data_IF_468969448846
#
_entry.id   IF_468969448846
#
_cell.length_a   1.000
_cell.length_b   1.000
_cell.length_c   1.000
_cell.angle_alpha   90.00
_cell.angle_beta   90.00
_cell.angle_gamma   90.00
#
_symmetry.space_group_name_H-M   'P 1'
#
loop_
_entity.id
_entity.type
_entity.pdbx_description
1 polymer ?
#
# COMPACT_ATOMS: atom_id res chain seq x y z
N UNK A 1 -9.97 -3.61 -6.33
CA UNK A 1 -9.39 -4.00 -4.72
C UNK A 1 -10.29 -4.70 -3.94
N UNK A 2 -9.41 -5.60 -2.63
CA UNK A 2 -10.13 -6.93 -1.66
C UNK A 2 -9.15 -6.47 -0.96
N UNK A 3 -9.72 -7.60 0.24
CA UNK A 3 -9.44 -7.69 1.37
C UNK A 3 -8.69 -9.29 1.53
N UNK A 4 -7.32 -9.15 2.31
CA UNK A 4 -6.96 -10.68 2.00
C UNK A 4 -6.66 -10.95 3.96
N UNK A 5 -6.88 -11.66 4.19
CA UNK A 5 -7.28 -12.35 5.55
C UNK A 5 -5.70 -12.97 5.80
N UNK A 6 -4.64 -12.22 6.80
CA UNK A 6 -3.13 -12.68 7.22
C UNK A 6 -3.30 -14.21 7.54
N UNK A 7 -4.24 -14.64 8.27
CA UNK A 7 -3.96 -16.02 8.56
C UNK A 7 -4.09 -16.84 7.74
N UNK A 8 -4.05 -17.05 6.17
CA UNK A 8 -3.86 -17.65 5.56
C UNK A 8 -2.29 -17.73 4.97
N UNK A 9 -1.70 -16.99 5.85
CA UNK A 9 -0.11 -16.81 5.58
C UNK A 9 0.12 -16.81 7.02
N UNK A 10 0.17 -17.60 7.39
CA UNK A 10 0.57 -17.60 8.93
C UNK A 10 1.85 -18.64 9.28
N UNK A 11 2.18 -19.32 8.39
CA UNK A 11 3.20 -20.39 7.98
C UNK A 11 4.42 -19.17 7.90
N UNK A 12 4.28 -18.29 6.61
CA UNK A 12 5.11 -17.19 5.83
C UNK A 12 5.29 -16.10 7.91
N UNK A 13 4.91 -15.73 8.12
CA UNK A 13 4.88 -15.04 9.50
C UNK A 13 5.97 -15.78 10.17
N UNK A 14 5.11 -17.52 10.63
CA UNK A 14 5.91 -18.05 11.70
C UNK A 14 7.37 -18.80 11.23
N UNK A 15 7.65 -18.62 9.90
CA UNK A 15 8.69 -18.79 9.16
C UNK A 15 10.32 -17.78 9.60
N UNK A 16 9.47 -16.54 9.48
CA UNK A 16 10.24 -15.41 9.74
C UNK A 16 10.39 -15.03 11.16
N UNK A 17 10.11 -16.04 12.28
CA UNK A 17 9.91 -15.81 13.52
C UNK A 17 10.81 -17.12 14.12
N UNK A 18 10.71 -18.34 13.43
CA UNK A 18 11.18 -19.74 13.65
C UNK A 18 13.09 -19.35 13.37
N UNK A 19 13.08 -18.94 12.26
CA UNK A 19 14.45 -18.68 11.65
C UNK A 19 14.98 -17.84 12.76
N UNK A 20 14.63 -16.77 13.75
CA UNK A 20 15.35 -15.85 14.49
C UNK A 20 15.01 -16.42 16.49
N UNK A 21 14.75 -17.73 16.72
CA UNK A 21 14.42 -18.15 17.93
C UNK A 21 13.33 -17.39 18.32
N UNK A 22 12.10 -17.16 18.02
CA UNK A 22 11.03 -16.75 18.40
C UNK A 22 9.69 -17.20 18.55
N UNK A 23 8.99 -16.94 19.00
CA UNK A 23 7.49 -17.50 19.31
C UNK A 23 7.01 -17.31 17.99
N UNK A 24 6.26 -18.35 17.26
CA UNK A 24 5.47 -18.27 15.89
C UNK A 24 4.07 -17.64 16.38
N UNK A 25 3.83 -16.72 16.95
CA UNK A 25 2.57 -16.12 17.66
C UNK A 25 1.96 -15.10 15.92
N UNK A 26 0.96 -15.52 15.83
CA UNK A 26 0.17 -14.92 14.35
C UNK A 26 0.41 -13.25 13.85
N UNK A 27 0.78 -13.10 12.79
CA UNK A 27 0.40 -11.69 12.22
C UNK A 27 -0.47 -11.07 13.07
N UNK A 28 -0.03 -9.52 13.83
CA UNK A 28 -0.81 -9.30 14.33
C UNK A 28 -0.93 -7.54 13.49
N UNK A 29 -1.55 -6.97 13.02
CA UNK A 29 -1.85 -5.54 12.52
C UNK A 29 -1.42 -4.30 13.72
N UNK A 30 -2.01 -4.49 14.97
CA UNK A 30 -1.70 -3.76 16.09
C UNK A 30 -0.20 -3.82 16.53
N UNK A 31 0.24 -5.22 16.33
CA UNK A 31 1.92 -5.21 16.97
C UNK A 31 2.67 -4.36 15.83
N UNK A 32 2.53 -4.63 14.13
CA UNK A 32 3.31 -3.57 13.42
C UNK A 32 3.20 -2.38 13.52
N UNK A 33 2.18 -1.65 13.61
CA UNK A 33 1.39 -0.16 13.96
C UNK A 33 2.61 0.08 15.34
N UNK A 34 2.43 -0.87 16.36
CA UNK A 34 3.55 0.04 18.01
C UNK A 34 4.67 -0.29 17.03
N UNK A 35 5.39 -1.34 16.34
CA UNK A 35 6.82 -1.10 15.88
C UNK A 35 6.80 0.34 15.33
N UNK A 36 5.61 0.58 14.05
CA UNK A 36 5.90 2.11 13.28
C UNK A 36 5.86 3.09 14.15
N UNK A 37 5.02 2.96 15.67
CA UNK A 37 5.17 4.38 16.28
C UNK A 37 6.49 4.33 16.84
N UNK A 38 7.41 2.99 17.36
CA UNK A 38 8.40 3.25 17.75
C UNK A 38 9.61 3.90 16.73
N UNK A 39 9.65 3.61 15.23
CA UNK A 39 10.20 4.27 14.28
C UNK A 39 9.97 5.81 14.40
N UNK A 40 8.93 6.01 14.37
CA UNK A 40 8.48 7.48 13.83
C UNK A 40 9.14 8.81 15.46
N UNK A 41 9.25 7.88 16.33
CA UNK A 41 9.81 8.21 17.77
C UNK A 41 11.02 8.38 17.81
N UNK A 42 11.87 8.38 17.14
CA UNK A 42 13.39 8.84 16.73
C UNK A 42 13.57 10.41 16.80
N UNK A 43 14.78 10.67 17.23
CA UNK A 43 14.87 12.27 17.31
C UNK A 43 14.80 12.45 15.99
N UNK A 44 14.47 13.94 15.92
CA UNK A 44 14.16 14.44 14.55
C UNK A 44 15.35 14.41 13.62
N UNK A 45 16.30 14.62 14.71
CA UNK A 45 17.74 14.69 14.02
C UNK A 45 18.41 13.82 13.40
N UNK A 46 18.08 12.66 13.76
CA UNK A 46 18.29 11.37 13.26
C UNK A 46 17.50 10.90 12.25
N UNK A 47 15.60 11.46 12.37
CA UNK A 47 15.17 11.43 11.22
C UNK A 47 15.63 12.31 10.04
N UNK A 48 16.31 13.35 10.23
CA UNK A 48 17.07 13.86 9.14
C UNK A 48 18.25 13.43 8.34
N UNK A 49 19.31 12.93 9.26
CA UNK A 49 20.13 11.81 9.20
C UNK A 49 20.12 11.62 7.92
N UNK A 50 18.75 10.26 8.47
CA UNK A 50 18.24 9.20 7.92
C UNK A 50 17.77 9.33 6.42
N UNK A 51 17.41 10.64 6.13
CA UNK A 51 16.19 10.95 5.46
C UNK A 51 16.79 10.56 3.63
N UNK A 52 15.48 10.17 2.75
CA UNK A 52 16.06 9.95 1.57
C UNK A 52 16.75 11.02 0.65
N UNK A 53 16.19 12.06 0.74
CA UNK A 53 16.75 12.96 -0.01
C UNK A 53 18.52 13.25 0.63
N UNK A 54 18.98 12.96 1.17
CA UNK A 54 19.83 13.60 1.88
C UNK A 54 20.95 12.34 1.72
N UNK A 55 20.29 10.47 1.74
CA UNK A 55 21.42 9.93 1.45
C UNK A 55 21.07 9.73 0.11
N UNK A 56 20.20 10.42 -0.93
CA UNK A 56 20.36 10.20 -2.32
C UNK A 56 19.45 8.48 -2.68
N UNK A 57 19.36 7.69 -2.25
CA UNK A 57 18.31 7.06 -2.41
C UNK A 57 17.00 6.75 -2.00
N UNK A 58 15.92 5.09 -2.35
CA UNK A 58 14.90 5.11 -2.02
C UNK A 58 14.56 4.53 -0.83
N UNK A 59 15.58 4.65 0.45
CA UNK A 59 15.78 3.98 1.46
C UNK A 59 15.61 5.07 2.41
N UNK A 60 14.82 5.17 3.37
CA UNK A 60 15.06 5.75 4.87
C UNK A 60 14.00 6.47 5.02
N UNK A 61 13.95 7.83 5.33
CA UNK A 61 13.16 9.12 5.82
C UNK A 61 12.24 9.87 5.19
N UNK A 62 10.92 9.77 4.86
CA UNK A 62 10.65 10.81 3.99
C UNK A 62 10.57 12.20 4.76
N UNK A 63 10.65 13.13 5.33
CA UNK A 63 10.35 14.30 5.58
C UNK A 63 8.44 14.79 5.69
N UNK A 64 8.30 15.40 6.96
CA UNK A 64 6.72 15.99 6.68
C UNK A 64 6.62 16.84 5.41
N UNK A 65 5.25 16.66 4.73
CA UNK A 65 4.87 17.52 3.82
C UNK A 65 6.13 17.34 2.15
N UNK A 66 6.98 16.47 2.14
CA UNK A 66 8.26 16.15 1.62
C UNK A 66 7.98 15.49 0.39
N UNK A 67 6.91 14.54 0.38
CA UNK A 67 6.97 13.35 -0.58
C UNK A 67 4.63 13.99 -1.03
N UNK A 68 5.07 15.63 -1.73
CA UNK A 68 4.12 15.67 -2.60
C UNK A 68 3.81 15.40 -3.90
N UNK A 69 2.94 14.81 -4.49
CA UNK A 69 2.66 13.88 -5.69
C UNK A 69 2.39 15.05 -7.09
N UNK A 70 2.39 16.38 -6.67
CA UNK A 70 1.46 17.44 -6.83
C UNK A 70 2.55 18.71 -6.48
N UNK A 71 2.95 19.91 -7.30
CA UNK A 71 3.51 21.15 -6.29
C UNK A 71 2.15 22.28 -5.70
N UNK A 72 0.88 21.14 -6.17
CA UNK A 72 -0.56 21.64 -5.57
C UNK A 72 -1.23 21.72 -4.69
N UNK A 73 -0.49 20.10 -4.29
CA UNK A 73 -1.09 19.72 -2.49
C UNK A 73 -0.18 19.91 -1.11
N UNK A 74 -0.12 19.92 -0.30
CA UNK A 74 0.73 19.81 0.73
C UNK A 74 0.04 18.28 1.39
N UNK A 75 0.86 17.27 1.33
CA UNK A 75 0.83 16.12 2.20
C UNK A 75 1.08 16.32 3.29
N UNK A 76 0.13 16.00 4.32
CA UNK A 76 -0.11 16.50 5.67
C UNK A 76 0.36 14.54 6.43
N UNK A 77 1.73 14.41 5.97
CA UNK A 77 2.44 13.24 6.39
C UNK A 77 3.90 13.24 6.75
N UNK A 78 4.22 12.32 7.67
CA UNK A 78 5.81 12.13 7.51
C UNK A 78 5.80 10.03 6.90
N UNK A 79 6.88 9.81 6.48
CA UNK A 79 7.21 8.70 6.05
C UNK A 79 8.58 8.05 6.15
N UNK A 80 8.85 6.59 6.00
CA UNK A 80 9.43 6.22 5.97
C UNK A 80 9.35 4.74 5.24
N UNK A 81 10.84 4.59 4.27
CA UNK A 81 11.19 3.43 3.02
C UNK A 81 11.59 2.60 3.44
N UNK A 82 11.75 1.28 3.30
CA UNK A 82 12.08 0.30 3.48
C UNK A 82 12.22 -0.86 2.46
N UNK A 83 12.97 -2.16 2.10
CA UNK A 83 12.61 -3.00 1.37
C UNK A 83 13.51 -4.45 1.09
N UNK A 84 13.50 -5.06 0.95
CA UNK A 84 14.66 -6.13 0.83
C UNK A 84 15.51 -6.13 1.86
N UNK A 85 15.86 -7.28 2.53
CA UNK A 85 16.87 -6.99 3.65
C UNK A 85 18.00 -8.41 3.74
N UNK A 86 17.51 -9.58 3.39
CA UNK A 86 17.98 -11.08 3.62
C UNK A 86 19.24 -11.09 2.02
N UNK A 87 20.17 -10.15 1.88
CA UNK A 87 21.10 -10.35 0.99
C UNK A 87 21.99 -11.15 0.84
N UNK A 88 21.94 -12.19 1.43
CA UNK A 88 23.19 -13.43 1.78
C UNK A 88 24.36 -12.89 2.00
N UNK A 89 25.10 -11.80 2.12
CA UNK A 89 25.83 -11.52 2.32
C UNK A 89 26.43 -11.15 0.77
N UNK A 90 25.24 -10.91 -0.31
CA UNK A 90 25.58 -10.37 -1.77
C UNK A 90 25.94 -8.39 -1.36
N UNK A 91 26.12 -8.14 -2.28
CA UNK A 91 25.62 -6.48 -2.62
C UNK A 91 24.22 -6.38 -3.24
N UNK A 92 23.81 -5.28 -2.90
CA UNK A 92 22.60 -5.00 -3.87
C UNK A 92 23.43 -4.56 -5.20
N UNK A 93 22.98 -4.59 -5.95
CA UNK A 93 23.70 -5.00 -7.88
C UNK A 93 22.45 -4.60 -8.79
N UNK A 94 21.62 -4.40 -8.78
CA UNK A 94 20.69 -3.78 -9.60
C UNK A 94 20.42 -2.41 -9.37
N UNK A 95 20.00 -1.75 -10.57
CA UNK A 95 19.13 -0.59 -10.19
C UNK A 95 18.43 -0.22 -9.16
N UNK A 96 17.80 0.32 -8.26
CA UNK A 96 16.96 0.46 -7.36
C UNK A 96 16.77 -1.15 -5.91
N UNK A 97 18.34 -1.41 -6.19
CA UNK A 97 18.40 -2.45 -5.11
C UNK A 97 19.62 -1.78 -4.42
N UNK A 98 18.56 -1.61 -2.73
CA UNK A 98 19.62 -0.69 -1.80
C UNK A 98 19.37 -1.45 -0.46
N UNK A 99 20.30 -1.82 0.14
CA UNK A 99 20.48 -1.73 1.71
C UNK A 99 19.64 -0.60 2.38
N UNK A 100 18.90 -0.95 3.13
CA UNK A 100 17.95 -0.38 4.73
C UNK A 100 18.67 0.78 5.23
N UNK A 101 18.35 2.20 5.37
CA UNK A 101 18.84 3.04 5.89
C UNK A 101 18.07 2.91 7.48
N UNK A 102 18.50 2.10 8.30
CA UNK A 102 17.62 2.25 9.57
C UNK A 102 18.61 2.85 10.62
N UNK A 103 17.76 4.20 11.30
CA UNK A 103 18.23 4.88 12.62
C UNK A 103 18.83 4.19 13.61
N UNK A 104 19.84 4.58 14.06
CA UNK A 104 20.29 3.94 15.30
C UNK A 104 19.17 3.90 16.35
N UNK A 105 18.84 4.76 16.68
CA UNK A 105 17.45 4.91 17.63
C UNK A 105 16.40 3.52 17.43
N UNK A 106 16.13 3.24 16.40
CA UNK A 106 15.14 2.40 15.97
C UNK A 106 15.42 1.26 16.47
N UNK A 107 14.87 0.87 17.64
CA UNK A 107 14.83 -0.43 18.90
C UNK A 107 15.07 -1.71 17.32
N UNK A 108 15.75 -2.57 17.84
CA UNK A 108 16.37 -3.10 16.47
C UNK A 108 15.02 -4.71 16.66
N UNK A 109 14.33 -4.78 17.94
CA UNK A 109 12.97 -5.37 17.65
C UNK A 109 12.20 -5.29 16.52
N UNK A 110 11.80 -3.87 16.89
CA UNK A 110 10.37 -3.28 16.39
C UNK A 110 11.02 -3.16 14.36
N UNK A 111 12.70 -3.22 14.19
CA UNK A 111 13.49 -3.07 12.80
C UNK A 111 12.93 -4.27 12.26
N UNK A 112 12.98 -5.52 13.43
CA UNK A 112 13.42 -6.83 12.67
C UNK A 112 11.46 -7.13 12.47
N UNK A 113 11.01 -6.91 13.53
CA UNK A 113 9.26 -7.07 12.75
C UNK A 113 8.71 -6.40 11.73
N UNK A 114 9.22 -5.09 11.39
CA UNK A 114 8.97 -4.62 9.90
C UNK A 114 9.84 -5.27 8.53
N UNK A 115 11.32 -5.15 8.90
CA UNK A 115 12.02 -5.85 7.61
C UNK A 115 11.88 -7.03 7.34
N UNK A 116 11.08 -7.86 8.86
CA UNK A 116 11.55 -9.65 8.28
C UNK A 116 9.86 -10.20 8.23
N UNK A 117 9.04 -9.59 9.24
CA UNK A 117 8.31 -10.53 9.52
C UNK A 117 6.90 -9.83 8.60
N UNK A 118 6.36 -8.34 8.92
CA UNK A 118 5.85 -7.81 7.74
C UNK A 118 6.15 -8.07 6.79
N UNK A 119 7.48 -8.21 5.89
CA UNK A 119 8.12 -7.87 4.40
C UNK A 119 7.23 -9.30 3.96
N UNK A 120 7.61 -10.30 4.81
CA UNK A 120 7.81 -11.68 4.23
C UNK A 120 6.43 -12.12 4.17
N UNK A 121 5.39 -11.36 5.17
CA UNK A 121 3.95 -12.13 5.22
C UNK A 121 3.64 -11.14 3.54
N UNK A 122 3.94 -10.11 3.41
CA UNK A 122 3.18 -9.31 2.22
C UNK A 122 4.07 -9.34 0.96
N UNK A 123 5.35 -10.29 0.94
CA UNK A 123 5.81 -11.01 -0.12
C UNK A 123 5.19 -12.14 -0.04
N UNK A 124 4.40 -13.09 0.72
CA UNK A 124 4.04 -14.15 0.46
C UNK A 124 2.64 -13.84 0.14
N UNK A 125 1.85 -12.63 0.45
CA UNK A 125 0.45 -12.53 0.07
C UNK A 125 0.88 -11.94 -1.58
N UNK A 126 1.78 -11.29 -2.07
CA UNK A 126 1.83 -10.91 -3.01
C UNK A 126 2.41 -12.34 -4.48
N UNK A 127 3.18 -13.09 -3.86
CA UNK A 127 3.38 -14.19 -4.44
C UNK A 127 2.30 -14.93 -4.64
N UNK A 128 1.36 -15.10 -4.03
CA UNK A 128 0.34 -16.26 -3.99
C UNK A 128 -0.83 -15.22 -4.99
N UNK A 129 -1.04 -14.04 -4.91
CA UNK A 129 -1.76 -12.98 -6.26
C UNK A 129 -1.07 -13.20 -7.20
N UNK A 130 -0.04 -13.24 -7.57
CA UNK A 130 0.92 -13.62 -8.86
C UNK A 130 0.63 -14.93 -9.19
N UNK A 131 0.42 -15.83 -8.65
CA UNK A 131 0.25 -17.41 -9.26
C UNK A 131 -1.33 -17.23 -9.52
N UNK A 132 -2.38 -16.54 -9.37
CA UNK A 132 -3.45 -16.71 -9.13
C UNK A 132 -3.65 -15.67 -10.34
N UNK A 133 -3.21 -14.61 -10.04
CA UNK A 133 -3.30 -13.92 -11.69
C UNK A 133 -2.58 -14.52 -13.11
N UNK A 134 -1.22 -15.01 -12.81
CA UNK A 134 -1.03 -16.09 -14.14
C UNK A 134 -1.97 -17.09 -14.69
N UNK A 135 -2.77 -17.77 -13.53
CA UNK A 135 -4.04 -18.55 -13.77
C UNK A 135 -5.09 -18.25 -15.27
N UNK A 136 -5.38 -17.02 -14.24
CA UNK A 136 -6.81 -16.28 -14.34
C UNK A 136 -6.14 -15.52 -15.91
N UNK A 137 -5.20 -15.25 -16.10
CA UNK A 137 -4.81 -14.33 -17.36
C UNK A 137 -3.38 -15.75 -18.39
N UNK A 138 -3.01 -16.55 -18.37
CA UNK A 138 -2.27 -17.40 -19.13
C UNK A 138 -2.77 -18.69 -18.93
N UNK A 139 -3.65 -19.03 -18.00
CA UNK A 139 -3.95 -20.68 -17.73
C UNK A 139 -3.26 -21.51 -17.04
N UNK A 140 -1.90 -20.94 -16.59
CA UNK A 140 -0.76 -21.48 -15.93
C UNK A 140 -0.17 -20.72 -14.70
N UNK A 141 -0.18 -20.71 -13.64
CA UNK A 141 0.20 -20.51 -12.63
C UNK A 141 1.95 -20.62 -12.43
N UNK A 142 2.78 -20.77 -13.40
CA UNK A 142 3.78 -20.33 -13.41
C UNK A 142 4.37 -19.27 -14.03
N UNK A 143 3.93 -19.28 -15.04
CA UNK A 143 4.26 -18.24 -16.69
C UNK A 143 4.52 -16.61 -16.18
N UNK A 144 3.91 -16.09 -15.03
CA UNK A 144 4.45 -14.75 -14.25
C UNK A 144 5.54 -14.91 -13.08
N UNK A 145 5.62 -15.93 -12.30
CA UNK A 145 6.23 -16.36 -10.90
C UNK A 145 7.66 -16.60 -11.68
N UNK A 146 7.84 -17.18 -12.85
CA UNK A 146 9.18 -17.68 -13.53
C UNK A 146 9.76 -16.37 -14.64
N UNK A 147 9.00 -15.58 -15.26
CA UNK A 147 9.54 -14.08 -15.46
C UNK A 147 9.71 -13.04 -14.55
N UNK A 148 9.61 -13.25 -13.26
CA UNK A 148 9.41 -11.94 -12.67
C UNK A 148 9.83 -12.17 -11.03
N UNK A 149 10.41 -13.53 -11.07
CA UNK A 149 11.41 -14.32 -9.58
C UNK A 149 12.31 -13.11 -9.23
N UNK A 150 12.37 -12.65 -7.92
CA UNK A 150 13.88 -11.70 -7.55
C UNK A 150 12.92 -9.96 -7.83
N UNK A 151 11.76 -9.96 -7.68
CA UNK A 151 10.77 -8.80 -7.83
C UNK A 151 11.08 -8.36 -6.44
N UNK A 152 10.97 -9.45 -5.40
CA UNK A 152 10.88 -9.12 -4.23
C UNK A 152 12.26 -7.82 -3.61
N UNK A 153 13.56 -8.15 -4.39
CA UNK A 153 14.51 -7.00 -4.21
C UNK A 153 14.46 -5.80 -4.43
N UNK A 154 13.29 -5.36 -5.44
CA UNK A 154 13.18 -4.18 -5.29
C UNK A 154 11.63 -3.83 -4.50
N UNK A 155 10.76 -4.27 -4.39
CA UNK A 155 9.90 -4.19 -3.74
C UNK A 155 10.01 -3.40 -2.43
N UNK A 156 9.31 -2.51 -2.63
CA UNK A 156 9.58 -1.38 -1.40
C UNK A 156 8.35 -1.56 -0.10
N UNK A 157 8.32 -1.12 1.27
CA UNK A 157 7.82 -0.78 1.99
C UNK A 157 7.80 0.45 2.43
N UNK A 158 6.60 1.56 2.23
CA UNK A 158 6.47 2.63 2.85
C UNK A 158 5.61 2.70 3.73
N UNK A 159 5.57 3.63 5.42
CA UNK A 159 5.27 3.85 6.43
C UNK A 159 5.08 5.01 6.67
N UNK A 160 3.79 5.16 7.28
CA UNK A 160 3.50 6.52 6.77
C UNK A 160 2.82 7.01 8.29
N UNK A 161 3.14 8.10 8.48
CA UNK A 161 2.30 8.91 10.13
C UNK A 161 1.89 10.11 9.32
N UNK A 162 0.16 10.28 9.27
CA UNK A 162 -0.12 11.54 9.24
C UNK A 162 -1.01 12.03 10.34
N UNK A 163 -0.66 13.81 10.23
CA UNK A 163 -0.75 14.55 11.54
C UNK A 163 -2.38 14.22 11.52
N UNK A 164 -2.97 14.58 12.93
CA UNK A 164 -3.80 15.56 12.89
C UNK A 164 -3.84 17.13 12.70
N UNK A 165 -2.88 17.72 13.14
CA UNK A 165 -2.72 19.16 12.99
C UNK A 165 -2.60 19.81 11.97
N UNK A 166 -2.52 19.17 11.24
CA UNK A 166 -1.81 19.58 9.36
C UNK A 166 -3.10 20.40 9.00
N UNK A 167 -4.00 20.30 9.69
CA UNK A 167 -5.40 21.22 9.89
C UNK A 167 -5.34 22.41 10.36
N UNK A 168 -4.75 22.60 11.63
CA UNK A 168 -4.18 24.04 11.98
C UNK A 168 -3.02 24.61 11.23
N UNK A 169 -1.66 24.02 11.27
CA UNK A 169 -0.61 24.39 10.44
C UNK A 169 -0.75 24.82 9.34
N UNK A 170 -1.68 24.37 8.35
CA UNK A 170 -2.23 24.88 6.98
C UNK A 170 -2.92 26.29 7.33
N UNK A 171 -3.58 25.95 8.46
CA UNK A 171 -4.40 27.78 9.01
C UNK A 171 -3.23 28.41 9.09
N UNK A 172 -2.23 28.37 9.48
CA UNK A 172 -0.68 29.45 10.12
C UNK A 172 -0.15 29.73 8.57
N UNK A 173 0.00 29.44 7.74
CA UNK A 173 0.82 28.82 6.55
C UNK A 173 0.36 29.47 4.83
N UNK A 174 -0.96 29.88 4.87
CA UNK A 174 -1.47 29.97 3.46
C UNK A 174 -2.42 31.43 3.81
N UNK A 175 -1.97 32.56 2.71
CA UNK A 175 -3.19 33.51 2.95
C UNK A 175 -3.80 33.49 1.23
N UNK A 176 -4.71 33.10 0.75
CA UNK A 176 -4.92 32.48 -0.12
C UNK A 176 -6.32 31.46 -0.23
N UNK A 177 -7.46 31.64 -0.17
CA UNK A 177 -8.72 30.62 -0.63
C UNK A 177 -7.95 28.53 -1.14
N UNK A 178 -8.53 28.23 0.26
CA UNK A 178 -8.89 27.20 0.10
C UNK A 178 -8.44 25.88 1.03
N UNK A 179 -9.56 26.23 1.85
CA UNK A 179 -10.02 24.88 3.19
C UNK A 179 -9.76 23.34 2.32
N UNK A 180 -9.58 23.03 1.41
CA UNK A 180 -9.06 22.17 0.60
C UNK A 180 -7.86 21.30 0.52
N UNK A 181 -7.30 22.64 0.59
CA UNK A 181 -5.63 21.61 0.09
C UNK A 181 -4.92 21.62 1.01
N UNK A 182 -5.04 22.14 2.95
CA UNK A 182 -4.66 21.83 3.83
C UNK A 182 -4.58 19.81 4.15
N UNK A 183 -5.55 19.17 3.70
CA UNK A 183 -6.66 18.18 3.69
C UNK A 183 -6.11 16.97 3.40
N UNK A 184 -5.36 16.57 2.81
CA UNK A 184 -5.47 15.49 2.33
C UNK A 184 -3.84 14.50 3.11
N UNK A 185 -3.83 13.57 3.89
CA UNK A 185 -2.84 13.32 3.79
C UNK A 185 -2.12 12.08 2.65
N UNK A 186 -2.36 11.61 1.52
CA UNK A 186 -1.77 11.81 0.34
C UNK A 186 -2.79 12.59 -0.68
N UNK A 187 -2.38 12.75 -1.32
CA UNK A 187 -2.68 13.26 -3.11
C UNK A 187 -3.74 12.40 -3.62
N UNK A 188 -4.33 12.70 -5.13
CA UNK A 188 -5.01 11.97 -5.78
C UNK A 188 -3.71 11.46 -6.67
N UNK A 189 -4.02 10.07 -6.75
CA UNK A 189 -2.76 9.12 -7.41
C UNK A 189 -3.52 7.73 -7.73
N UNK A 190 -2.73 7.16 -8.94
CA UNK A 190 -2.47 5.46 -8.64
C UNK A 190 -0.73 4.86 -8.51
N UNK A 191 -0.91 4.15 -8.11
CA UNK A 191 0.32 2.86 -7.57
C UNK A 191 1.29 2.44 -8.97
N UNK A 192 2.11 2.61 -8.99
CA UNK A 192 3.12 1.89 -10.72
C UNK A 192 3.28 0.48 -10.41
N UNK A 193 3.14 0.19 -9.36
CA UNK A 193 3.41 -1.25 -9.36
C UNK A 193 2.71 -2.36 -9.90
N UNK A 194 2.81 -3.43 -9.41
CA UNK A 194 1.96 -4.52 -9.75
C UNK A 194 0.95 -4.28 -9.25
N UNK A 195 0.93 -4.89 -7.63
CA UNK A 195 0.19 -4.60 -6.52
C UNK A 195 0.57 -4.08 -5.32
N UNK A 196 -0.61 -3.41 -4.36
CA UNK A 196 -0.42 -2.11 -3.22
C UNK A 196 -0.69 -3.30 -2.22
N UNK A 197 -0.47 -3.63 -0.85
CA UNK A 197 -0.58 -3.79 -0.27
C UNK A 197 -0.72 -3.39 1.21
N UNK A 198 -2.16 -2.98 1.83
CA UNK A 198 -2.01 -2.14 2.58
C UNK A 198 -2.26 -2.54 4.10
N UNK A 199 -1.65 -2.29 5.23
CA UNK A 199 -2.12 -2.62 6.40
C UNK A 199 -2.38 -0.84 7.14
N UNK A 200 -2.83 -0.91 8.15
CA UNK A 200 -3.05 0.50 8.55
C UNK A 200 -3.77 0.21 10.21
N UNK A 201 -3.72 1.37 11.20
CA UNK A 201 -4.74 1.57 11.87
C UNK A 201 -6.16 1.47 11.61
N UNK A 202 -7.05 1.47 12.60
CA UNK A 202 -8.54 1.58 11.80
C UNK A 202 -9.19 3.35 11.92
N UNK A 203 -7.98 3.81 11.76
CA UNK A 203 -8.45 5.53 11.75
C UNK A 203 -9.01 5.57 9.45
N UNK A 204 -9.89 6.15 9.73
CA UNK A 204 -10.65 5.77 8.25
C UNK A 204 -9.61 6.86 7.33
N UNK A 205 -9.74 7.04 6.50
CA UNK A 205 -8.75 8.13 5.44
C UNK A 205 -8.55 7.73 4.20
N UNK A 206 -8.41 6.41 3.96
CA UNK A 206 -8.61 6.24 2.23
C UNK A 206 -9.52 5.87 1.80
N UNK A 207 -9.63 6.20 0.54
CA UNK A 207 -10.58 6.95 -0.71
C UNK A 207 -10.31 6.30 -2.05
N UNK A 208 -11.30 5.65 -2.63
CA UNK A 208 -11.09 5.21 -3.87
C UNK A 208 -11.96 6.32 -4.83
N UNK A 209 -12.07 6.46 -5.84
CA UNK A 209 -12.74 7.00 -7.15
C UNK A 209 -13.42 6.05 -7.80
N UNK A 210 -14.26 6.18 -7.73
CA UNK A 210 -15.66 5.45 -8.05
C UNK A 210 -16.34 5.92 -9.09
N UNK A 211 -16.38 5.84 -10.50
CA UNK A 211 -17.28 6.48 -11.24
C UNK A 211 -17.40 8.22 -11.27
N UNK A 212 -16.23 8.65 -11.06
CA UNK A 212 -15.91 10.10 -10.48
C UNK A 212 -16.44 10.49 -9.67
N UNK A 213 -17.03 9.70 -8.16
CA UNK A 213 -17.12 10.04 -6.84
C UNK A 213 -16.12 9.04 -5.96
N UNK A 214 -15.52 10.46 -5.06
CA UNK A 214 -14.96 9.44 -3.81
C UNK A 214 -15.59 8.75 -3.01
N UNK A 215 -15.04 7.39 -2.57
CA UNK A 215 -15.85 6.93 -1.66
C UNK A 215 -14.38 6.15 -0.57
N UNK A 216 -14.83 6.47 0.83
CA UNK A 216 -14.10 6.00 1.58
C UNK A 216 -14.15 4.28 2.13
N UNK A 217 -12.95 4.11 2.35
CA UNK A 217 -12.72 2.42 1.85
C UNK A 217 -12.63 2.14 3.90
N UNK A 218 -13.79 1.70 4.23
CA UNK A 218 -13.93 0.63 5.25
C UNK A 218 -13.15 0.18 5.97
N UNK A 219 -12.52 0.89 7.24
CA UNK A 219 -11.18 -0.30 7.77
C UNK A 219 -11.56 -1.32 8.40
N UNK A 220 -10.76 -2.48 8.15
CA UNK A 220 -11.11 -3.59 8.69
C UNK A 220 -9.58 -4.47 9.51
N UNK A 221 -8.66 -3.41 9.77
CA UNK A 221 -7.29 -3.77 9.63
C UNK A 221 -7.35 -3.94 11.09
N UNK A 222 -7.53 -4.33 12.14
CA UNK A 222 -7.95 -4.33 13.39
C UNK A 222 -8.07 -5.96 13.57
N UNK A 223 -8.63 -6.93 12.41
CA UNK A 223 -9.23 -7.80 12.18
C UNK A 223 -8.15 -8.42 11.61
N UNK A 224 -6.66 -8.25 11.51
CA UNK A 224 -5.47 -8.98 10.90
C UNK A 224 -5.61 -8.80 9.21
N UNK A 225 -6.61 -8.02 8.51
CA UNK A 225 -6.79 -8.15 7.08
C UNK A 225 -5.85 -7.02 6.65
N UNK A 226 -5.30 -7.37 4.89
CA UNK A 226 -4.79 -6.60 4.22
C UNK A 226 -5.85 -6.06 2.97
N UNK A 227 -5.49 -4.74 2.87
CA UNK A 227 -6.44 -4.45 1.42
C UNK A 227 -5.18 -4.32 0.17
N UNK A 228 -5.87 -4.71 -0.57
CA UNK A 228 -4.77 -4.56 -1.99
C UNK A 228 -6.02 -4.09 -3.00
N UNK A 229 -4.68 -3.32 -3.86
CA UNK A 229 -5.07 -3.10 -4.95
C UNK A 229 -4.06 -3.27 -6.17
N UNK A 230 -4.53 -3.69 -7.22
CA UNK A 230 -3.98 -3.45 -8.60
C UNK A 230 -3.00 -2.12 -8.64
N UNK A 231 -1.28 -2.06 -9.35
CA UNK A 231 -0.91 -0.90 -9.38
C UNK A 231 -1.34 -0.87 -11.35
N UNK A 232 -0.53 -0.13 -11.85
CA UNK A 232 -0.02 0.55 -13.48
C UNK A 232 0.28 -1.06 -14.13
N UNK A 233 1.30 -1.22 -13.64
CA UNK A 233 2.06 -2.43 -14.35
C UNK A 233 1.00 -3.62 -14.97
N UNK A 234 -0.35 -3.79 -13.26
CA UNK A 234 -1.33 -4.96 -13.94
C UNK A 234 -2.29 -4.45 -14.58
N UNK A 235 -2.53 -3.29 -14.64
CA UNK A 235 -3.79 -3.05 -15.69
C UNK A 235 -3.17 -3.36 -16.57
N UNK A 236 -1.62 -2.31 -17.00
CA UNK A 236 -1.01 -2.67 -18.57
C UNK A 236 -1.65 -4.34 -18.89
N UNK A 237 -0.50 -5.55 -18.07
CA UNK A 237 -0.46 -6.68 -18.44
C UNK A 237 -1.90 -7.02 -18.75
N UNK A 238 -2.85 -6.68 -18.15
CA UNK A 238 -3.76 -7.29 -18.22
C UNK A 238 -5.02 -6.52 -19.23
N UNK A 239 -4.17 -6.04 -19.92
CA UNK A 239 -4.93 -4.70 -21.16
C UNK A 239 -5.93 -4.05 -20.04
N UNK A 240 -5.92 -3.55 -19.29
CA UNK A 240 -6.53 -2.87 -18.52
C UNK A 240 -8.35 -4.09 -17.68
N UNK A 241 -7.57 -5.30 -17.72
CA UNK A 241 -9.33 -5.71 -17.21
C UNK A 241 -9.16 -6.18 -15.81
N UNK A 242 -7.95 -5.51 -15.36
CA UNK A 242 -7.33 -4.82 -13.65
C UNK A 242 -7.59 -3.82 -13.46
N UNK A 243 -8.21 -3.02 -12.75
CA UNK A 243 -7.62 -1.73 -12.82
C UNK A 243 -7.26 -1.06 -11.83
N UNK A 244 -6.03 0.05 -12.24
CA UNK A 244 -5.57 0.49 -10.85
C UNK A 244 -6.09 1.57 -10.72
N UNK A 245 -6.72 1.51 -9.28
CA UNK A 245 -7.70 2.43 -8.75
C UNK A 245 -7.04 4.23 -8.79
N UNK A 246 -7.39 4.79 -9.08
CA UNK A 246 -7.23 6.18 -8.55
C UNK A 246 -7.47 6.01 -6.90
N UNK A 247 -7.15 6.65 -6.26
CA UNK A 247 -6.96 6.76 -4.35
C UNK A 247 -6.44 7.80 -4.20
N UNK A 248 -6.90 8.45 -2.68
CA UNK A 248 -6.14 9.79 -1.54
C UNK A 248 -5.98 8.70 -0.74
N UNK A 249 -5.86 9.67 0.04
CA UNK A 249 -5.85 9.28 2.00
C UNK A 249 -6.19 10.73 2.06
N UNK A 250 -7.09 11.05 2.95
CA UNK A 250 -7.69 12.18 4.00
C UNK A 250 -6.85 12.53 5.07
N UNK A 251 -6.60 13.91 5.60
CA UNK A 251 -6.19 13.63 7.08
C UNK A 251 -7.20 13.23 8.17
N UNK A 252 -6.97 12.58 9.13
CA UNK A 252 -7.21 12.25 10.51
C UNK A 252 -8.50 13.50 10.52
N UNK A 253 -7.86 15.05 10.91
CA UNK A 253 -8.64 15.85 11.22
C UNK A 253 -10.41 16.28 9.98
N UNK A 254 -9.61 15.90 9.25
CA UNK A 254 -11.00 15.93 7.58
C UNK A 254 -11.94 14.98 8.00
N UNK A 255 -11.87 13.71 8.15
CA UNK A 255 -12.53 12.63 8.26
C UNK A 255 -14.18 12.97 9.81
N UNK A 256 -13.72 14.05 10.25
CA UNK A 256 -14.81 13.95 11.40
C UNK A 256 -15.87 15.80 10.61
N UNK A 257 -15.52 15.59 9.31
CA UNK A 257 -15.93 16.62 8.67
C UNK A 257 -16.78 15.98 7.50
N UNK A 258 -16.25 15.41 6.90
CA UNK A 258 -16.66 14.53 5.68
C UNK A 258 -17.69 13.25 6.28
N UNK A 259 -18.14 13.06 7.39
CA UNK A 259 -18.21 11.95 7.76
C UNK A 259 -20.13 12.59 8.14
N UNK A 260 -20.37 13.75 7.55
CA UNK A 260 -21.51 14.61 7.87
C UNK A 260 -22.01 13.84 6.67
N UNK A 261 -21.16 13.29 5.65
CA UNK A 261 -22.20 13.07 4.39
C UNK A 261 -21.73 11.49 3.77
N UNK A 262 -23.19 10.42 4.24
CA UNK A 262 -22.78 8.97 3.99
C UNK A 262 -22.80 8.58 2.85
N UNK A 263 -21.83 8.75 2.49
CA UNK A 263 -21.55 8.03 0.67
C UNK A 263 -22.21 6.61 1.16
N UNK A 264 -22.55 5.64 0.51
CA UNK A 264 -22.34 4.44 0.44
C UNK A 264 -21.10 3.78 0.25
N UNK A 265 -20.98 2.49 0.82
CA UNK A 265 -19.45 1.97 0.83
C UNK A 265 -19.31 1.08 -0.28
N UNK A 266 -18.34 1.47 -1.05
CA UNK A 266 -17.93 0.50 -2.51
C UNK A 266 -17.80 -0.69 -1.83
N UNK A 267 -19.05 -1.47 -2.31
CA UNK A 267 -18.77 -3.19 -2.43
C UNK A 267 -18.15 -2.74 -4.20
N UNK A 268 -17.70 -4.14 -3.99
CA UNK A 268 -16.64 -4.59 -5.67
C UNK A 268 -18.02 -5.11 -6.37
N UNK A 269 -18.03 -4.10 -7.91
CA UNK A 269 -19.20 -4.67 -8.70
C UNK A 269 -19.73 -5.87 -8.81
N UNK A 270 -20.98 -6.32 -8.18
CA UNK A 270 -21.60 -7.58 -8.46
C UNK A 270 -21.26 -8.01 -10.06
N UNK A 271 -20.54 -9.25 -10.25
CA UNK A 271 -20.48 -9.62 -11.51
C UNK A 271 -20.61 -9.34 -12.98
N UNK A 272 -20.37 -9.24 -13.78
CA UNK A 272 -20.55 -9.30 -15.34
C UNK A 272 -20.30 -10.45 -15.95
N UNK A 273 -20.76 -11.13 -16.49
CA UNK A 273 -20.36 -12.32 -17.63
C UNK A 273 -20.13 -13.79 -16.35
N UNK A 274 -20.71 -14.57 -16.69
CA UNK A 274 -21.40 -16.43 -15.88
C UNK A 274 -20.04 -16.45 -15.86
N UNK A 275 -19.42 -17.36 -15.14
CA UNK A 275 -19.07 -18.73 -15.16
C UNK A 275 -19.69 -19.97 -14.22
N UNK A 276 -20.41 -20.41 -14.61
CA UNK A 276 -20.90 -21.38 -13.72
C UNK A 276 -19.97 -22.13 -12.52
N UNK A 277 -20.73 -21.67 -11.25
CA UNK A 277 -19.64 -22.83 -10.07
C UNK A 277 -20.15 -23.97 -10.05
N UNK A 278 -19.19 -25.17 -9.95
CA UNK A 278 -19.65 -26.27 -9.89
C UNK A 278 -19.67 -25.98 -7.84
N UNK A 279 -20.70 -26.72 -7.35
CA UNK A 279 -20.87 -26.36 -5.93
C UNK A 279 -19.89 -26.68 -4.64
N UNK A 280 -20.19 -25.90 -3.39
CA UNK A 280 -19.49 -25.95 -2.32
C UNK A 280 -20.56 -25.38 -1.65
N UNK A 281 -20.56 -25.82 0.04
CA UNK A 281 -21.88 -25.60 0.98
C UNK A 281 -21.87 -24.04 1.49
N UNK A 282 -23.43 -23.61 1.72
CA UNK A 282 -24.11 -22.64 2.05
C UNK A 282 -23.58 -22.23 3.59
N UNK A 283 -22.99 -21.51 4.48
CA UNK A 283 -22.84 -21.24 5.98
C UNK A 283 -23.99 -19.81 6.03
N UNK A 284 -24.35 -19.94 7.28
CA UNK A 284 -25.89 -19.04 7.42
C UNK A 284 -25.48 -17.41 7.61
N UNK A 285 -26.66 -17.11 7.64
CA UNK A 285 -26.69 -15.74 7.51
C UNK A 285 -26.66 -15.16 9.20
N UNK A 286 -26.20 -13.61 9.20
CA UNK A 286 -26.87 -13.03 10.80
C UNK A 286 -26.58 -11.90 10.21
N UNK A 287 -27.98 -10.94 10.14
CA UNK A 287 -28.44 -10.06 10.04
C UNK A 287 -28.54 -9.66 11.80
N UNK A 288 -28.31 -8.15 11.43
CA UNK A 288 -28.72 -7.32 12.83
C UNK A 288 -28.25 -5.80 12.64
N UNK A 289 -29.18 -4.73 12.93
CA UNK A 289 -28.90 -3.54 12.53
C UNK A 289 -27.69 -2.30 13.09
N UNK A 290 -26.79 -2.35 12.67
CA UNK A 290 -26.06 -1.68 13.06
C UNK A 290 -26.02 -0.24 13.02
N UNK A 291 -26.50 -0.04 14.80
CA UNK A 291 -26.82 1.35 15.37
C UNK A 291 -26.09 2.47 15.06
N UNK A 292 -26.00 3.48 14.80
CA UNK A 292 -25.37 5.22 15.55
C UNK A 292 -23.99 4.84 16.44
N UNK A 293 -23.32 4.18 16.22
CA UNK A 293 -21.90 4.03 16.71
C UNK A 293 -21.13 4.88 16.18
N UNK A 294 -20.66 5.45 15.09
CA UNK A 294 -20.06 6.27 13.90
C UNK A 294 -19.42 7.71 14.72
N UNK A 295 -20.77 8.59 15.28
CA UNK A 295 -20.93 9.86 15.32
C UNK A 295 -19.82 9.85 16.65
N UNK A 296 -19.84 8.71 17.66
CA UNK A 296 -19.03 8.81 19.16
C UNK A 296 -17.49 8.64 19.31
N UNK A 297 -17.18 7.82 17.77
CA UNK A 297 -15.58 7.67 17.95
C UNK A 297 -15.06 8.69 17.00
N UNK A 298 -15.48 9.32 16.44
CA UNK A 298 -14.77 10.66 15.34
C UNK A 298 -14.28 11.81 16.01
N UNK A 299 -14.56 12.20 17.44
CA UNK A 299 -14.33 13.03 18.47
C UNK A 299 -12.70 12.85 19.32
N UNK A 300 -12.09 11.40 18.76
CA UNK A 300 -10.93 11.02 19.29
C UNK A 300 -9.67 10.91 17.96
N UNK A 301 -10.01 11.19 16.94
CA UNK A 301 -9.30 11.01 16.47
C UNK A 301 -7.69 11.26 16.20
N UNK A 302 -6.74 10.79 16.64
CA UNK A 302 -5.47 11.40 16.96
C UNK A 302 -4.78 11.02 15.68
N UNK A 303 -3.25 11.28 15.15
CA UNK A 303 -2.73 11.09 14.14
C UNK A 303 -3.01 9.08 13.91
N UNK A 304 -3.18 8.66 12.19
CA UNK A 304 -3.38 7.41 11.70
C UNK A 304 -1.64 7.52 11.11
N UNK A 305 -1.62 5.88 11.10
CA UNK A 305 -0.90 5.07 10.57
C UNK A 305 -0.92 4.06 9.77
N UNK A 306 -0.21 4.33 8.54
CA UNK A 306 -0.41 3.00 7.63
C UNK A 306 1.31 2.53 7.26
N UNK A 307 1.42 1.15 6.55
CA UNK A 307 1.87 0.58 5.71
C UNK A 307 1.20 0.42 4.51
N UNK A 308 2.13 0.64 3.48
CA UNK A 308 2.08 0.50 2.09
C UNK A 308 2.63 -0.26 1.17
N UNK A 309 2.88 -1.38 0.66
CA UNK A 309 3.59 -2.41 -0.03
C UNK A 309 3.78 -2.54 -0.93
N UNK A 310 4.61 -2.01 -2.08
CA UNK A 310 4.75 -1.50 -3.62
C UNK A 310 5.14 -3.13 -4.12
N UNK A 311 4.24 -4.65 -4.59
CA UNK A 311 5.13 -5.44 -4.46
C UNK A 311 5.04 -5.30 -6.18
N UNK A 312 6.74 -5.20 -6.72
CA UNK A 312 7.22 -5.42 -8.24
C UNK A 312 7.43 -6.38 -8.42
N UNK A 313 7.60 -6.99 -10.03
CA UNK A 313 8.50 -8.01 -10.56
C UNK A 313 10.01 -7.30 -10.58
N UNK A 314 10.96 -7.89 -10.88
CA UNK A 314 12.09 -7.38 -10.80
C UNK A 314 12.35 -6.39 -12.26
N UNK A 315 13.22 -5.58 -12.10
CA UNK A 315 13.84 -4.69 -13.00
C UNK A 315 13.52 -4.97 -14.64
N UNK A 316 13.93 -5.50 -14.55
CA UNK A 316 14.23 -6.05 -16.18
C UNK A 316 12.68 -7.03 -16.74
N UNK A 317 11.92 -7.18 -15.66
CA UNK A 317 10.91 -8.17 -15.90
C UNK A 317 10.11 -7.88 -17.61
N UNK A 318 10.07 -9.27 -18.38
CA UNK A 318 9.03 -8.50 -19.34
C UNK A 318 7.93 -9.21 -19.13
N UNK A 319 6.47 -8.32 -19.75
CA UNK A 319 5.32 -9.01 -20.03
C UNK A 319 5.53 -9.92 -20.81
N UNK A 320 4.79 -11.49 -20.33
CA UNK A 320 4.68 -12.78 -20.81
C UNK A 320 3.12 -12.30 -21.84
N UNK A 321 3.70 -12.84 -23.28
CA UNK A 321 2.50 -13.02 -24.64
C UNK A 321 1.66 -13.76 -23.63
N UNK A 322 -0.12 -12.83 -24.29
CA UNK A 322 -1.02 -14.78 -23.66
C UNK A 322 -0.72 -15.72 -24.64
N UNK A 323 -1.40 -16.70 -23.85
CA UNK A 323 -1.39 -17.58 -24.67
C UNK A 323 -2.43 -17.87 -26.06
N UNK A 324 -3.18 -16.78 -25.99
CA UNK A 324 -3.96 -17.25 -27.38
C UNK A 324 -3.43 -15.69 -28.01
N UNK A 325 -2.87 -16.06 -29.59
CA UNK A 325 -2.49 -15.04 -30.19
C UNK A 325 -2.73 -13.53 -30.46
N UNK A 326 -3.72 -12.81 -30.01
CA UNK A 326 -4.17 -11.42 -29.64
C UNK A 326 -2.67 -10.79 -29.66
N UNK A 327 -2.10 -10.56 -30.43
CA UNK A 327 -1.08 -10.00 -30.28
C UNK A 327 -0.82 -8.70 -30.06
N UNK A 328 -0.60 -7.95 -28.93
CA UNK A 328 -0.06 -6.41 -29.30
C UNK A 328 1.38 -6.28 -28.23
N UNK A 329 2.32 -6.49 -28.48
CA UNK A 329 3.66 -6.11 -27.72
C UNK A 329 3.36 -4.33 -27.64
N UNK A 330 3.10 -3.54 -26.73
CA UNK A 330 3.45 -2.99 -26.50
C UNK A 330 4.56 -2.61 -25.53
N UNK A 331 5.39 -2.21 -25.33
CA UNK A 331 6.73 -2.11 -24.32
C UNK A 331 6.59 -1.30 -23.49
N UNK A 332 5.72 -1.31 -22.45
CA UNK A 332 5.36 -0.52 -21.76
C UNK A 332 6.57 -0.44 -20.72
N UNK A 333 7.48 0.66 -20.66
CA UNK A 333 8.66 1.03 -19.39
C UNK A 333 7.73 1.89 -18.33
N UNK A 334 7.21 1.37 -17.76
CA UNK A 334 7.00 2.17 -16.64
C UNK A 334 7.30 3.20 -15.97
N UNK A 335 8.93 3.41 -16.60
CA UNK A 335 9.72 4.44 -15.91
C UNK A 335 10.00 5.47 -16.96
N UNK A 336 10.16 5.63 -17.97
CA UNK A 336 9.68 6.44 -19.00
C UNK A 336 9.13 7.67 -18.79
N UNK A 337 9.36 8.97 -18.31
CA UNK A 337 9.01 10.64 -18.00
C UNK A 337 7.78 10.62 -18.76
N UNK A 338 7.13 10.50 -17.98
CA UNK A 338 5.33 10.86 -18.13
C UNK A 338 5.00 12.44 -18.63
N UNK A 339 6.08 13.06 -17.85
CA UNK A 339 6.02 14.80 -18.22
C UNK A 339 5.58 15.07 -19.92
N UNK A 340 6.24 13.79 -20.55
CA UNK A 340 6.15 14.30 -22.51
C UNK A 340 5.17 14.23 -23.23
N UNK A 341 4.44 12.89 -22.67
CA UNK A 341 3.06 12.36 -23.34
C UNK A 341 1.61 13.33 -23.18
N UNK A 342 1.64 14.10 -22.49
CA UNK A 342 0.46 15.00 -22.45
C UNK A 342 -0.30 15.28 -24.14
N UNK A 343 -0.21 14.75 -25.08
CA UNK A 343 -0.94 15.04 -26.68
C UNK A 343 -2.35 14.39 -26.44
N UNK A 344 -3.20 15.63 -25.90
CA UNK A 344 -4.77 15.74 -26.36
C UNK A 344 -5.44 14.68 -27.22
N UNK A 345 -5.96 14.02 -26.62
CA UNK A 345 -7.37 13.03 -27.38
C UNK A 345 -8.80 13.99 -27.95
N UNK A 346 -8.13 14.30 -28.98
CA UNK A 346 -9.54 14.23 -29.94
C UNK A 346 -9.46 13.84 -31.51
#
# INVERSE_FOLDING_TARGET
SFWVDTGAFSEAWASAAEAEGEGADRFRTSAVISCVDQLFGVPEDEKHEFGTKRLGGARGFIGYGAESGSPEFFENKEGFCFGFSDWGGAPPSGDLEEHNAWPRSVPGAARRVLERRLFGVFRAIGEALVRAYSLVLYGDESVLPDSWSGGERISIARVFRYFDEGVREARRHTSANRETLASLGSSPHTDWGLLTLIAADDCPGLQLSCDGEWRTVTPKFSRDLVFVNCGDYMSILSAGRFVSPLHRVLSPGQLALAAADEAPACEPPAKRAAVSPAAMPASPAADGPVGNGVAGALSKLGERRSIVFFFYPRYDAKIPEPANGEGRQQFYSVLADQSKDAVDPQ
#
